data_IF_061179192847
#
_entry.id   IF_061179192847
#
_cell.length_a   1.000
_cell.length_b   1.000
_cell.length_c   1.000
_cell.angle_alpha   90.00
_cell.angle_beta   90.00
_cell.angle_gamma   90.00
#
_symmetry.space_group_name_H-M   'P 1'
#
loop_
_entity.id
_entity.type
_entity.pdbx_description
1 polymer ?
#
# COMPACT_ATOMS: atom_id res chain seq x y z
N UNK A 1 -11.38 3.50 -11.33
CA UNK A 1 -12.52 3.55 -12.42
C UNK A 1 -13.58 3.36 -11.36
N UNK A 2 -14.85 3.63 -11.47
CA UNK A 2 -15.92 3.70 -10.46
C UNK A 2 -16.94 2.70 -11.07
N UNK A 3 -17.66 1.72 -9.92
CA UNK A 3 -18.28 0.64 -10.44
C UNK A 3 -19.81 0.81 -9.55
N UNK A 4 -20.99 0.99 -9.79
CA UNK A 4 -22.03 0.54 -8.95
C UNK A 4 -21.91 -1.09 -8.52
N UNK A 5 -21.66 -0.55 -7.10
CA UNK A 5 -21.68 -1.87 -6.11
C UNK A 5 -22.67 -1.17 -4.42
N UNK A 6 -23.06 -2.26 -4.34
CA UNK A 6 -23.87 -2.20 -2.79
C UNK A 6 -21.98 -2.59 -1.55
N UNK A 7 -22.00 -1.71 -0.67
CA UNK A 7 -21.08 -1.81 0.46
C UNK A 7 -21.21 -3.84 0.90
N UNK A 8 -20.43 -4.23 1.33
CA UNK A 8 -20.52 -5.62 1.61
C UNK A 8 -21.10 -5.56 3.39
N UNK A 9 -22.00 -6.32 2.81
CA UNK A 9 -22.89 -6.72 4.02
C UNK A 9 -22.06 -7.48 4.97
N UNK A 10 -22.16 -6.68 6.77
CA UNK A 10 -22.09 -7.02 7.69
C UNK A 10 -20.37 -8.21 7.99
N UNK A 11 -19.48 -7.43 8.15
CA UNK A 11 -17.96 -8.13 8.81
C UNK A 11 -16.74 -7.12 7.82
N UNK A 12 -15.41 -7.00 9.21
CA UNK A 12 -14.53 -6.77 8.34
C UNK A 12 -13.52 -7.50 7.34
N UNK A 13 -14.22 -8.52 7.74
CA UNK A 13 -13.95 -9.76 6.82
C UNK A 13 -13.88 -9.55 5.34
N UNK A 14 -15.36 -9.54 4.82
CA UNK A 14 -16.52 -9.39 4.51
C UNK A 14 -15.90 -8.08 3.30
N UNK A 15 -15.81 -7.01 3.71
CA UNK A 15 -14.92 -5.72 3.39
C UNK A 15 -13.62 -6.17 3.07
N UNK A 16 -12.88 -6.55 3.46
CA UNK A 16 -11.24 -6.71 2.59
C UNK A 16 -11.29 -7.93 1.71
N UNK A 17 -12.53 -9.03 1.50
CA UNK A 17 -12.39 -9.70 0.51
C UNK A 17 -13.01 -8.90 -0.61
N UNK A 18 -14.29 -7.99 -0.69
CA UNK A 18 -14.56 -7.47 -1.51
C UNK A 18 -14.10 -6.35 -1.95
N UNK A 19 -12.84 -5.83 -1.69
CA UNK A 19 -12.01 -4.70 -1.87
C UNK A 19 -10.57 -5.47 -2.41
N UNK A 20 -10.14 -7.14 -2.23
CA UNK A 20 -9.32 -7.50 -3.03
C UNK A 20 -10.31 -7.97 -4.44
N UNK A 21 -11.18 -8.55 -3.97
CA UNK A 21 -11.82 -9.01 -5.66
C UNK A 21 -12.22 -7.34 -6.60
N UNK A 22 -12.39 -6.70 -5.97
CA UNK A 22 -12.29 -5.39 -7.02
C UNK A 22 -10.93 -5.12 -7.47
N UNK A 23 -9.81 -4.97 -6.69
CA UNK A 23 -8.18 -5.23 -7.49
C UNK A 23 -7.94 -6.54 -7.83
N UNK A 24 -8.76 -7.70 -8.08
CA UNK A 24 -8.41 -8.47 -9.18
C UNK A 24 -8.74 -8.44 -10.28
N UNK A 25 -10.48 -7.73 -10.23
CA UNK A 25 -10.41 -7.33 -11.59
C UNK A 25 -10.44 -6.49 -12.90
N UNK A 26 -9.17 -5.60 -11.76
CA UNK A 26 -8.34 -4.58 -13.07
C UNK A 26 -7.48 -5.25 -14.16
N UNK A 27 -7.34 -6.78 -13.75
CA UNK A 27 -6.37 -7.63 -14.83
C UNK A 27 -4.76 -7.03 -14.60
N UNK A 28 -4.45 -6.21 -13.91
CA UNK A 28 -3.25 -5.50 -14.09
C UNK A 28 -2.24 -7.14 -13.73
N UNK A 29 -1.17 -6.61 -14.62
CA UNK A 29 -0.27 -7.37 -14.98
C UNK A 29 1.06 -7.85 -13.72
N UNK A 30 0.88 -6.85 -12.71
CA UNK A 30 1.30 -6.81 -11.43
C UNK A 30 0.61 -7.59 -10.28
N UNK A 31 -0.58 -7.49 -10.28
CA UNK A 31 -1.41 -7.90 -9.72
C UNK A 31 -0.39 -9.38 -8.58
N UNK A 32 -0.07 -10.10 -9.12
CA UNK A 32 0.78 -11.11 -7.93
C UNK A 32 1.77 -10.62 -7.15
N UNK A 33 2.77 -9.27 -7.34
CA UNK A 33 3.04 -9.00 -7.29
C UNK A 33 2.30 -7.50 -5.54
N UNK A 34 1.10 -7.50 -5.69
CA UNK A 34 0.81 -6.61 -4.69
C UNK A 34 0.31 -7.27 -3.70
N UNK A 35 0.26 -6.50 -2.53
CA UNK A 35 -0.19 -6.69 -1.18
C UNK A 35 -1.34 -5.67 -0.61
N UNK A 36 -1.95 -6.31 0.60
CA UNK A 36 -2.50 -5.76 1.29
C UNK A 36 -1.31 -4.52 2.04
N UNK A 37 -1.37 -3.38 2.06
CA UNK A 37 -0.81 -2.06 2.75
C UNK A 37 -0.95 -1.99 4.18
N UNK A 38 -2.96 -1.29 3.86
CA UNK A 38 -2.89 -0.41 4.87
C UNK A 38 -4.79 -0.29 5.12
N UNK A 39 -4.99 -0.12 5.77
CA UNK A 39 -6.85 0.20 5.62
C UNK A 39 -6.82 1.73 6.48
N UNK A 40 -7.28 2.52 5.58
CA UNK A 40 -7.31 4.29 5.65
C UNK A 40 -8.86 4.06 6.38
N UNK A 41 -9.08 4.24 7.93
CA UNK A 41 -10.36 4.16 8.58
C UNK A 41 -10.91 5.76 8.46
N UNK A 42 -10.10 6.83 8.04
CA UNK A 42 -10.86 7.94 7.61
C UNK A 42 -10.98 8.22 6.26
N UNK A 43 -10.84 7.01 5.09
CA UNK A 43 -11.57 7.36 3.77
C UNK A 43 -12.11 6.42 3.74
N UNK A 44 -12.48 5.25 4.44
CA UNK A 44 -12.56 3.89 4.20
C UNK A 44 -12.62 3.08 2.95
N UNK A 45 -11.18 3.23 3.11
CA UNK A 45 -10.28 2.44 1.81
C UNK A 45 -9.46 1.44 2.05
N UNK A 46 -9.36 0.56 1.26
CA UNK A 46 -7.90 -0.20 1.73
C UNK A 46 -7.40 -0.08 0.81
N UNK A 47 -5.61 0.18 0.82
CA UNK A 47 -4.30 0.11 -0.20
C UNK A 47 -4.11 -0.83 -0.10
N UNK A 48 -3.90 -1.43 -1.52
CA UNK A 48 -2.49 -2.91 -2.14
C UNK A 48 -1.51 -1.77 -2.47
N UNK A 49 -0.51 -2.50 -1.94
CA UNK A 49 0.74 -1.69 -2.70
C UNK A 49 1.93 -2.76 -3.62
N UNK A 50 2.24 -2.60 -4.32
CA UNK A 50 3.32 -3.30 -5.17
C UNK A 50 4.62 -3.53 -4.23
N UNK A 51 5.19 -4.99 -4.14
CA UNK A 51 6.07 -5.87 -3.33
C UNK A 51 7.16 -6.31 -4.27
N UNK A 52 8.61 -5.86 -3.89
CA UNK A 52 9.44 -6.49 -5.02
C UNK A 52 10.26 -7.57 -3.50
N UNK A 53 10.46 -8.73 -3.45
CA UNK A 53 11.21 -9.14 -2.49
C UNK A 53 11.03 -9.20 -1.31
N UNK A 54 9.34 -9.50 -0.97
CA UNK A 54 8.86 -8.84 0.41
C UNK A 54 8.63 -8.01 0.90
N UNK A 55 9.55 -6.69 0.54
CA UNK A 55 9.49 -5.34 0.87
C UNK A 55 8.42 -4.63 -0.10
N UNK A 56 7.37 -3.64 0.88
CA UNK A 56 6.89 -2.95 -0.12
C UNK A 56 7.51 -1.68 -1.14
N UNK A 57 7.11 -1.06 -2.37
CA UNK A 57 7.99 0.17 -3.04
C UNK A 57 7.15 1.41 -2.61
N UNK A 58 8.17 1.95 -1.92
CA UNK A 58 7.83 3.61 -2.05
C UNK A 58 8.70 4.51 -3.32
N UNK A 59 7.27 5.09 -3.46
CA UNK A 59 7.85 5.86 -4.40
C UNK A 59 6.96 7.27 -4.41
N UNK A 60 6.92 8.87 -5.15
CA UNK A 60 6.68 9.87 -4.52
C UNK A 60 5.53 10.27 -5.42
N UNK A 61 5.49 9.21 -6.74
CA UNK A 61 3.90 9.50 -7.01
C UNK A 61 3.39 8.31 -6.82
N UNK A 62 3.04 7.60 -5.97
CA UNK A 62 2.21 6.01 -5.42
C UNK A 62 2.09 5.25 -6.37
N UNK A 63 3.03 5.52 -7.39
CA UNK A 63 3.01 4.67 -8.90
C UNK A 63 2.81 3.16 -8.50
N UNK A 64 2.02 2.49 -8.72
CA UNK A 64 1.97 0.92 -8.34
C UNK A 64 1.30 0.71 -7.07
N UNK A 65 -0.02 1.81 -6.76
CA UNK A 65 -0.63 1.75 -5.45
C UNK A 65 -1.96 1.42 -6.12
N UNK A 66 -2.55 0.89 -5.35
CA UNK A 66 -3.85 0.61 -5.77
C UNK A 66 -5.14 0.85 -4.44
N UNK A 67 -5.58 1.79 -4.18
CA UNK A 67 -6.81 2.32 -3.52
C UNK A 67 -8.23 1.66 -3.83
N UNK A 68 -8.86 0.31 -2.84
CA UNK A 68 -10.30 0.28 -3.21
C UNK A 68 -10.78 0.53 -2.02
N UNK A 69 -12.53 1.65 -2.79
CA UNK A 69 -13.14 2.10 -0.97
C UNK A 69 -14.44 1.69 -1.88
N UNK A 70 -15.73 1.32 -1.23
CA UNK A 70 -17.11 1.07 -1.08
C UNK A 70 -17.58 2.37 -0.67
N UNK A 71 -18.10 3.20 -1.47
CA UNK A 71 -19.19 3.98 -0.77
C UNK A 71 -20.71 3.06 -0.24
N UNK A 72 -21.83 4.04 -0.18
CA UNK A 72 -23.03 3.55 -0.06
C UNK A 72 -23.70 2.92 -1.35
N UNK A 73 -23.26 3.55 -2.61
CA UNK A 73 -23.74 3.20 -4.29
C UNK A 73 -22.61 3.13 -4.73
N UNK A 74 -21.34 3.01 -4.61
CA UNK A 74 -20.68 2.57 -5.57
C UNK A 74 -19.27 2.13 -4.67
N UNK A 75 -18.45 1.21 -5.89
CA UNK A 75 -17.20 1.02 -5.60
C UNK A 75 -16.12 2.27 -6.77
N UNK A 76 -14.98 2.57 -5.93
CA UNK A 76 -14.12 3.15 -6.33
C UNK A 76 -12.91 2.94 -6.32
N UNK A 77 -11.81 2.48 -7.37
CA UNK A 77 -10.58 2.06 -7.56
C UNK A 77 -9.74 3.18 -8.27
N UNK A 78 -8.83 3.87 -7.60
CA UNK A 78 -7.96 4.49 -7.72
C UNK A 78 -6.26 4.11 -8.12
N UNK A 79 -5.60 3.85 -9.03
CA UNK A 79 -4.58 3.42 -9.27
C UNK A 79 -3.89 4.38 -10.56
N UNK A 80 -2.26 4.45 -10.58
CA UNK A 80 -1.90 4.73 -11.39
C UNK A 80 -1.42 4.09 -12.71
N UNK A 81 -2.18 4.94 -14.10
CA UNK A 81 -1.74 3.88 -15.31
C UNK A 81 -0.08 3.50 -15.86
N UNK A 82 0.64 4.32 -14.79
CA UNK A 82 1.80 3.58 -14.90
C UNK A 82 2.19 2.86 -14.21
N UNK A 83 2.94 1.56 -14.95
CA UNK A 83 3.22 0.17 -14.10
C UNK A 83 4.49 0.63 -14.04
N UNK A 84 4.94 -0.31 -12.27
CA UNK A 84 6.20 0.02 -11.92
C UNK A 84 7.06 -1.29 -12.45
N UNK A 85 8.30 -1.09 -13.21
CA UNK A 85 9.12 -1.90 -13.56
C UNK A 85 10.62 -1.68 -12.90
N UNK A 86 10.58 -2.55 -12.01
CA UNK A 86 11.58 -2.49 -10.89
C UNK A 86 12.77 -3.35 -11.76
N UNK A 87 13.83 -2.64 -12.44
CA UNK A 87 15.21 -3.43 -12.79
C UNK A 87 15.58 -3.85 -11.63
N UNK A 88 16.32 -5.22 -11.42
CA UNK A 88 16.77 -5.59 -10.35
C UNK A 88 18.54 -5.02 -10.37
N UNK A 89 18.90 -4.22 -9.90
CA UNK A 89 20.68 -4.27 -10.28
C UNK A 89 21.37 -5.29 -9.35
N UNK A 90 21.62 -5.88 -10.24
CA UNK A 90 22.78 -7.24 -10.20
C UNK A 90 23.98 -6.57 -9.76
N UNK A 91 24.20 -5.69 -9.96
CA UNK A 91 25.83 -5.38 -9.60
C UNK A 91 25.77 -4.20 -9.22
N UNK A 92 25.11 -3.63 -7.46
CA UNK A 92 25.60 -2.73 -6.74
C UNK A 92 26.02 -3.52 -5.68
N UNK A 93 26.68 -3.01 -4.74
CA UNK A 93 27.49 -3.33 -3.47
C UNK A 93 26.09 -3.30 -2.24
N UNK A 94 26.52 -4.32 -1.70
CA UNK A 94 25.16 -4.36 -0.67
C UNK A 94 25.53 -3.64 0.11
N UNK A 95 24.14 -2.72 0.92
CA UNK A 95 24.42 -1.33 1.58
C UNK A 95 24.27 -2.26 3.11
N UNK A 96 24.14 -1.39 3.91
CA UNK A 96 23.86 -1.98 5.25
C UNK A 96 22.77 -0.53 5.91
N UNK A 97 21.41 -0.72 6.18
CA UNK A 97 20.34 0.19 6.78
C UNK A 97 20.99 0.21 8.08
N UNK A 98 20.78 1.16 8.38
CA UNK A 98 20.60 1.50 9.84
C UNK A 98 19.88 0.80 10.81
N UNK A 99 20.18 0.66 11.95
CA UNK A 99 18.92 0.12 12.98
C UNK A 99 18.15 0.88 13.35
N UNK A 100 17.13 0.22 13.38
CA UNK A 100 15.81 1.13 13.84
C UNK A 100 16.14 1.96 15.06
N UNK A 101 16.77 2.15 16.29
CA UNK A 101 16.96 2.43 16.71
C UNK A 101 17.72 4.42 16.46
N UNK A 102 18.59 3.84 15.66
CA UNK A 102 19.14 5.34 14.65
C UNK A 102 18.35 6.10 14.08
N UNK A 103 17.07 5.39 13.83
CA UNK A 103 16.11 6.37 12.50
C UNK A 103 15.11 6.70 13.66
N UNK A 104 14.83 5.95 14.68
CA UNK A 104 14.00 6.61 16.19
C UNK A 104 14.05 7.66 16.45
N UNK A 105 15.94 7.94 16.70
CA UNK A 105 16.84 9.33 17.10
C UNK A 105 16.92 10.02 16.28
N UNK A 106 17.01 10.05 14.85
CA UNK A 106 16.74 10.68 13.81
C UNK A 106 15.76 11.66 14.26
N UNK A 107 14.46 10.89 13.60
CA UNK A 107 13.24 11.26 13.30
C UNK A 107 12.76 12.53 14.77
N UNK A 108 13.27 11.99 16.51
CA UNK A 108 13.35 12.37 17.80
C UNK A 108 13.70 14.20 17.86
N UNK A 109 15.45 14.12 17.11
CA UNK A 109 16.06 15.06 16.71
C UNK A 109 15.71 16.03 15.49
N UNK A 110 14.88 15.63 15.07
CA UNK A 110 14.15 15.82 14.06
C UNK A 110 12.83 16.89 14.47
N UNK A 111 12.20 16.67 15.80
CA UNK A 111 11.35 17.13 16.31
C UNK A 111 10.10 16.30 16.25
N UNK A 112 10.26 14.86 16.26
CA UNK A 112 8.68 14.00 16.07
C UNK A 112 8.55 13.71 18.00
N UNK A 113 7.28 14.03 18.03
CA UNK A 113 7.78 12.91 19.99
C UNK A 113 8.01 11.21 19.18
N UNK A 114 8.36 10.59 19.98
CA UNK A 114 8.59 9.08 20.09
C UNK A 114 7.38 8.68 20.15
N UNK A 115 6.38 8.73 20.97
CA UNK A 115 5.37 8.32 21.30
C UNK A 115 4.57 8.50 19.60
N UNK A 116 4.43 9.36 19.16
CA UNK A 116 3.85 9.79 17.65
C UNK A 116 4.06 8.53 16.61
N UNK A 117 5.31 7.50 16.52
CA UNK A 117 5.91 6.84 15.73
C UNK A 117 5.09 5.47 16.34
N UNK A 118 3.99 4.94 14.69
CA UNK A 118 3.26 3.85 15.16
C UNK A 118 3.76 2.90 15.05
N UNK A 119 4.85 3.04 13.42
CA UNK A 119 4.97 1.98 12.70
C UNK A 119 6.73 2.55 11.98
N UNK A 120 7.03 1.34 11.79
CA UNK A 120 8.52 1.52 10.97
C UNK A 120 8.95 0.80 10.47
N UNK A 121 9.15 0.99 8.94
CA UNK A 121 9.16 -0.70 8.48
C UNK A 121 10.26 -0.67 6.69
N UNK A 122 11.08 -1.80 6.54
CA UNK A 122 11.92 -1.31 5.09
C UNK A 122 10.81 -1.52 3.89
N UNK A 123 11.16 -0.77 2.97
CA UNK A 123 10.50 -0.91 1.81
C UNK A 123 11.56 0.13 0.75
#
# INVERSE_FOLDING_TARGET
ENYAAAFPNNGLANFFHATFKGLSALQMTNLSSMRYFQYDASRGSVIYKTYAQGFPIFNADQKGDVTVRYTQTSEEINFSNTNLTVPIPTNQPAQTLPATATVVNQLVAAGYHASQITDILIG
#
